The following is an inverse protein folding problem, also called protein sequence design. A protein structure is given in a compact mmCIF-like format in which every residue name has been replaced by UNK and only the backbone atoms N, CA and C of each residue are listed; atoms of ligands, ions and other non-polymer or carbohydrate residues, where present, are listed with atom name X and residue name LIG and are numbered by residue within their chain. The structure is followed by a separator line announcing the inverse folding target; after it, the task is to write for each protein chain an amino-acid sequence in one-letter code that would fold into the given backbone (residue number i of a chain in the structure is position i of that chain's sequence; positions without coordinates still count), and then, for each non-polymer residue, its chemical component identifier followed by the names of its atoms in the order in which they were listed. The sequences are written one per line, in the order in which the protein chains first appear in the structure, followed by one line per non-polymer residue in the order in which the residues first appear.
data_IF_947995258332
#
_entry.id   IF_947995258332
#
_cell.length_a   1.000
_cell.length_b   1.000
_cell.length_c   1.000
_cell.angle_alpha   90.00
_cell.angle_beta   90.00
_cell.angle_gamma   90.00
#
_symmetry.space_group_name_H-M   'P 1'
#
loop_
_entity.id
_entity.type
_entity.pdbx_description
1 polymer ?
#
# COMPACT_ATOMS: atom_id res chain seq x y z
N UNK A 1 -22.20 4.05 -16.91
CA UNK A 1 -21.10 4.80 -15.52
C UNK A 1 -20.26 5.47 -16.08
N UNK A 2 -20.05 6.62 -15.62
CA UNK A 2 -19.01 7.93 -16.11
C UNK A 2 -17.67 7.27 -15.56
N UNK A 3 -16.43 6.77 -16.24
CA UNK A 3 -15.60 6.31 -15.73
C UNK A 3 -14.67 7.10 -14.96
N UNK A 4 -15.53 8.69 -15.30
CA UNK A 4 -14.55 9.45 -13.97
C UNK A 4 -14.97 9.36 -13.00
N UNK A 5 -16.33 9.07 -12.68
CA UNK A 5 -17.03 9.27 -11.05
C UNK A 5 -16.62 7.61 -10.49
N UNK A 6 -16.56 6.75 -11.18
CA UNK A 6 -15.63 5.28 -10.44
C UNK A 6 -14.07 5.37 -10.41
N UNK A 7 -13.13 6.25 -10.80
CA UNK A 7 -12.00 6.17 -10.41
C UNK A 7 -11.82 7.10 -9.43
N UNK A 8 -12.89 8.37 -9.51
CA UNK A 8 -12.29 9.22 -8.45
C UNK A 8 -13.47 8.53 -7.31
N UNK A 9 -14.04 7.37 -7.01
CA UNK A 9 -14.48 6.68 -5.73
C UNK A 9 -13.56 6.87 -4.44
N UNK A 10 -14.34 6.93 -3.30
CA UNK A 10 -13.00 6.99 -1.84
C UNK A 10 -13.20 5.73 -1.44
N UNK A 11 -13.06 4.99 -1.47
CA UNK A 11 -13.00 3.20 -1.62
C UNK A 11 -11.35 2.99 -2.24
N UNK A 12 -10.94 3.93 -3.70
CA UNK A 12 -9.37 3.56 -4.08
C UNK A 12 -8.74 4.55 -3.31
N UNK A 13 -9.19 5.71 -2.61
CA UNK A 13 -8.03 6.84 -1.38
C UNK A 13 -8.20 5.93 -0.64
N UNK A 14 -8.78 5.05 -0.01
CA UNK A 14 -8.48 4.24 1.35
C UNK A 14 -7.67 2.98 0.71
N UNK A 15 -8.17 2.49 -0.22
CA UNK A 15 -7.09 1.45 -0.47
C UNK A 15 -5.53 1.70 -0.88
N UNK A 16 -5.28 3.53 -1.12
CA UNK A 16 -3.96 3.93 -1.20
C UNK A 16 -3.19 4.36 -0.19
N UNK A 17 -4.38 4.80 0.62
CA UNK A 17 -4.12 5.05 1.87
C UNK A 17 -3.20 4.00 3.01
N UNK A 18 -3.84 2.88 3.06
CA UNK A 18 -3.63 1.91 3.80
C UNK A 18 -2.04 1.32 2.89
N UNK A 19 -2.05 1.67 1.65
CA UNK A 19 -0.72 0.68 1.34
C UNK A 19 0.20 1.66 1.42
N UNK A 20 0.32 3.31 1.73
CA UNK A 20 0.91 4.14 2.26
C UNK A 20 1.49 3.68 3.83
N UNK A 21 0.39 3.48 4.69
CA UNK A 21 0.42 3.47 5.93
C UNK A 21 1.41 2.31 6.18
N UNK A 22 1.18 0.96 5.46
CA UNK A 22 1.89 -0.12 5.73
C UNK A 22 3.55 0.26 4.61
N UNK A 23 3.44 0.77 3.59
CA UNK A 23 4.81 0.95 2.70
C UNK A 23 5.65 1.92 4.08
N UNK A 24 5.50 3.13 4.62
CA UNK A 24 5.92 3.91 5.17
C UNK A 24 6.10 3.04 6.77
N UNK A 25 5.35 2.28 7.50
CA UNK A 25 5.89 1.20 8.85
C UNK A 25 6.97 0.50 8.37
N UNK A 26 7.02 0.03 6.41
CA UNK A 26 8.30 -1.07 6.29
C UNK A 26 9.02 -0.48 6.59
N UNK A 27 9.44 0.81 6.01
CA UNK A 27 10.78 1.74 6.41
C UNK A 27 11.27 2.58 7.06
N UNK A 28 9.95 2.49 8.27
CA UNK A 28 10.77 2.71 9.68
C UNK A 28 11.33 1.43 10.29
N UNK A 29 10.53 -0.05 9.85
CA UNK A 29 10.84 -1.09 10.84
C UNK A 29 12.25 -1.49 9.99
N UNK A 30 12.78 -0.90 8.78
CA UNK A 30 13.78 -1.52 7.73
C UNK A 30 14.95 -0.91 8.74
N UNK A 31 14.86 0.18 9.57
CA UNK A 31 16.20 0.90 10.28
C UNK A 31 15.77 0.74 11.88
N UNK A 32 15.12 -0.05 12.25
CA UNK A 32 14.72 0.05 13.52
C UNK A 32 15.51 -1.52 14.28
N UNK A 33 16.53 -1.13 15.39
CA UNK A 33 17.33 -2.50 16.00
C UNK A 33 16.78 -3.34 16.66
N UNK A 34 16.55 -4.13 15.74
CA UNK A 34 15.89 -5.65 16.92
C UNK A 34 16.06 -6.66 15.82
N UNK A 35 16.39 -7.90 15.75
CA UNK A 35 16.65 -9.06 15.14
C UNK A 35 15.85 -9.32 13.86
N UNK A 36 14.26 -9.21 14.10
CA UNK A 36 13.65 -9.44 12.75
C UNK A 36 13.00 -8.39 12.23
N UNK A 37 13.93 -7.21 12.65
CA UNK A 37 13.72 -5.70 11.77
C UNK A 37 13.60 -5.28 9.90
N UNK A 38 14.54 -6.44 9.67
CA UNK A 38 15.06 -6.81 8.36
C UNK A 38 14.05 -7.61 7.71
N UNK A 39 13.62 -8.55 7.87
CA UNK A 39 12.85 -9.61 7.54
C UNK A 39 11.11 -8.73 7.52
N UNK A 40 10.81 -8.36 8.52
CA UNK A 40 9.43 -7.55 9.17
C UNK A 40 9.51 -6.51 7.50
N UNK A 41 10.51 -5.31 7.57
CA UNK A 41 10.23 -4.41 6.45
C UNK A 41 10.03 -5.08 5.27
N UNK A 42 10.88 -5.93 4.70
CA UNK A 42 10.52 -6.97 3.42
C UNK A 42 9.25 -7.48 3.45
N UNK A 43 8.49 -8.28 4.55
CA UNK A 43 7.51 -8.64 4.48
C UNK A 43 6.40 -7.46 4.00
N UNK A 44 6.31 -6.33 5.01
CA UNK A 44 5.58 -5.22 4.97
C UNK A 44 6.01 -4.14 3.03
N UNK A 45 6.41 -4.61 3.10
CA UNK A 45 7.52 -4.03 1.70
C UNK A 45 6.38 -4.89 0.18
N UNK A 46 6.56 -5.99 0.53
CA UNK A 46 5.98 -6.82 -0.55
C UNK A 46 4.19 -6.71 -0.53
N UNK A 47 3.77 -7.25 1.07
CA UNK A 47 2.19 -6.58 0.87
C UNK A 47 1.84 -5.38 0.69
N UNK A 48 2.88 -3.72 0.91
CA UNK A 48 2.72 -2.57 0.65
C UNK A 48 2.31 -2.48 -1.08
N UNK A 49 3.49 -3.36 -1.58
CA UNK A 49 3.21 -2.93 -3.20
C UNK A 49 1.89 -4.33 -3.88
N UNK A 50 1.78 -5.15 -2.94
CA UNK A 50 0.52 -5.84 -3.12
C UNK A 50 -0.80 -5.03 -3.68
N UNK A 51 -0.97 -4.41 -2.66
CA UNK A 51 -2.44 -3.44 -2.07
C UNK A 51 -2.18 -2.23 -3.19
N UNK A 52 -1.31 -1.84 -3.33
CA UNK A 52 -0.85 -0.49 -4.29
C UNK A 52 -1.11 -0.70 -5.91
N UNK A 53 -0.83 -1.78 -6.25
CA UNK A 53 -1.17 -2.77 -7.23
C UNK A 53 -2.66 -2.71 -7.78
N UNK A 54 -2.84 -3.26 -6.62
CA UNK A 54 -4.60 -3.67 -6.62
C UNK A 54 -5.09 -2.42 -6.14
N UNK A 55 -5.04 -0.68 -6.02
CA UNK A 55 -5.61 -0.08 -6.41
C UNK A 55 -5.26 0.46 -7.37
N UNK A 56 -4.33 0.54 -7.90
CA UNK A 56 -4.17 1.06 -9.86
C UNK A 56 -4.53 0.19 -10.41
N UNK A 57 -4.83 -1.18 -10.37
CA UNK A 57 -5.75 -1.62 -11.05
C UNK A 57 -7.36 -1.51 -10.79
N UNK A 58 -7.94 -1.25 -9.65
CA UNK A 58 -8.84 -1.09 -9.38
C UNK A 58 -9.50 0.30 -10.15
N UNK A 59 -8.86 1.35 -9.87
CA UNK A 59 -8.87 2.93 -10.84
C UNK A 59 -8.47 2.85 -12.21
N UNK A 60 -7.80 2.03 -12.70
CA UNK A 60 -7.87 1.57 -14.08
C UNK A 60 -9.03 0.77 -14.57
N UNK A 61 -10.01 0.18 -14.30
CA UNK A 61 -10.80 -0.36 -14.80
C UNK A 61 -11.98 0.41 -14.97
#
# INVERSE_FOLDING_TARGET
MNQTEEANSESHYLLIVVAIIIGVTGVFLRFADFHYSSIIANILLIIGVGIALKAIFAILK
#
